data_IF_854424942185
#
_entry.id   IF_854424942185
#
_cell.length_a   1.000
_cell.length_b   1.000
_cell.length_c   1.000
_cell.angle_alpha   90.00
_cell.angle_beta   90.00
_cell.angle_gamma   90.00
#
_symmetry.space_group_name_H-M   'P 1'
#
loop_
_entity.id
_entity.type
_entity.pdbx_description
1 polymer ?
#
# COMPACT_ATOMS: atom_id res chain seq x y z
N UNK A 1 -7.58 12.93 -13.78
CA UNK A 1 -7.99 11.11 -14.02
C UNK A 1 -9.14 10.96 -15.23
N UNK A 2 -9.76 11.31 -15.90
CA UNK A 2 -10.83 11.75 -17.07
C UNK A 2 -9.89 11.95 -18.90
N UNK A 3 -9.52 13.22 -18.11
CA UNK A 3 -8.55 13.46 -19.53
C UNK A 3 -7.41 12.61 -19.38
N UNK A 4 -6.49 12.67 -18.96
CA UNK A 4 -5.24 11.70 -18.91
C UNK A 4 -5.81 10.53 -19.55
N UNK A 5 -6.98 9.46 -19.10
CA UNK A 5 -6.86 8.31 -19.21
C UNK A 5 -7.74 8.52 -20.95
N UNK A 6 -8.52 9.58 -21.19
CA UNK A 6 -9.25 9.42 -22.72
C UNK A 6 -7.81 9.75 -24.03
N UNK A 7 -6.52 10.66 -23.25
CA UNK A 7 -5.02 11.45 -24.10
C UNK A 7 -4.17 9.34 -23.90
N UNK A 8 -4.41 8.45 -23.16
CA UNK A 8 -3.46 7.29 -23.05
C UNK A 8 -4.74 5.91 -22.78
N UNK A 9 -5.62 5.85 -23.38
CA UNK A 9 -6.75 4.65 -23.05
C UNK A 9 -5.63 3.98 -25.08
N UNK A 10 -5.61 4.37 -25.72
CA UNK A 10 -5.52 3.53 -26.85
C UNK A 10 -3.78 2.46 -26.45
N UNK A 11 -3.03 3.04 -25.34
CA UNK A 11 -1.56 2.59 -25.03
C UNK A 11 -1.71 1.52 -24.38
N UNK A 12 -2.71 1.45 -23.70
CA UNK A 12 -3.12 0.25 -22.81
C UNK A 12 -2.72 -0.93 -23.35
N UNK A 13 -2.05 -1.91 -23.41
CA UNK A 13 -2.35 -3.12 -24.04
C UNK A 13 -2.79 -4.29 -22.82
N UNK A 14 -2.65 -4.22 -21.90
CA UNK A 14 -3.12 -5.11 -20.70
C UNK A 14 -3.59 -4.03 -19.35
N UNK A 15 -4.73 -5.04 -18.43
CA UNK A 15 -5.03 -4.13 -17.63
C UNK A 15 -4.40 -3.76 -16.85
N UNK A 16 -3.02 -4.89 -16.50
CA UNK A 16 -2.18 -4.74 -15.56
C UNK A 16 -0.72 -3.36 -16.25
N UNK A 17 -1.01 -3.04 -17.74
CA UNK A 17 -0.24 -1.90 -18.01
C UNK A 17 -0.93 -0.88 -17.29
N UNK A 18 -2.19 -0.47 -17.55
CA UNK A 18 -3.03 0.38 -16.91
C UNK A 18 -2.77 0.36 -15.52
N UNK A 19 -2.68 -0.35 -14.84
CA UNK A 19 -2.78 -0.24 -13.47
C UNK A 19 -1.35 0.75 -13.07
N UNK A 20 -0.25 -0.14 -13.87
CA UNK A 20 1.62 0.19 -13.62
C UNK A 20 1.36 1.77 -13.50
N UNK A 21 0.93 2.32 -15.19
CA UNK A 21 0.75 3.76 -15.37
C UNK A 21 -0.20 4.57 -14.76
N UNK A 22 -1.65 4.08 -13.89
CA UNK A 22 -2.21 5.00 -13.29
C UNK A 22 -1.56 5.17 -11.87
N UNK A 23 -1.40 4.09 -11.65
CA UNK A 23 -0.34 4.10 -9.79
C UNK A 23 1.00 4.89 -10.16
N UNK A 24 1.86 4.83 -10.97
CA UNK A 24 2.95 5.35 -11.40
C UNK A 24 2.30 7.29 -11.41
N UNK A 25 1.54 7.81 -12.12
CA UNK A 25 0.58 8.97 -12.49
C UNK A 25 0.48 9.67 -11.37
N UNK A 26 -0.38 8.84 -10.60
CA UNK A 26 -1.24 9.42 -9.78
C UNK A 26 -0.76 9.13 -8.10
N UNK A 27 0.03 8.00 -7.90
CA UNK A 27 0.20 7.76 -6.55
C UNK A 27 1.49 8.65 -6.19
N UNK A 28 1.77 9.26 -5.25
CA UNK A 28 2.42 10.10 -4.61
C UNK A 28 3.75 9.43 -3.74
N UNK A 29 4.57 10.08 -3.86
CA UNK A 29 5.98 9.02 -3.41
C UNK A 29 5.88 9.29 -1.89
N UNK A 30 5.47 10.64 -1.53
CA UNK A 30 4.61 10.58 -0.34
C UNK A 30 3.72 9.42 0.41
N UNK A 31 3.12 8.74 -0.56
CA UNK A 31 2.11 7.62 0.22
C UNK A 31 2.41 7.00 0.64
N UNK A 32 4.09 6.32 0.13
CA UNK A 32 4.88 5.19 0.29
C UNK A 32 5.69 5.97 1.97
N UNK A 33 5.88 6.78 1.72
CA UNK A 33 6.49 7.38 3.24
C UNK A 33 5.53 7.60 3.94
N UNK A 34 4.34 8.28 3.86
CA UNK A 34 3.08 8.02 4.91
C UNK A 34 2.76 6.48 5.31
N UNK A 35 3.09 5.80 4.71
CA UNK A 35 2.69 4.07 4.83
C UNK A 35 3.54 3.90 5.44
N UNK A 36 5.00 4.04 5.54
CA UNK A 36 5.98 3.77 6.26
C UNK A 36 5.81 4.07 7.76
N UNK A 37 5.95 5.96 7.93
CA UNK A 37 5.55 5.98 8.95
C UNK A 37 4.70 5.62 9.68
N UNK A 38 3.41 5.42 9.02
CA UNK A 38 2.43 4.51 10.28
C UNK A 38 2.57 3.13 10.60
N UNK A 39 2.88 2.32 9.49
CA UNK A 39 3.58 1.06 9.78
C UNK A 39 4.28 1.38 10.99
N UNK A 40 5.54 1.90 11.20
CA UNK A 40 6.13 1.81 11.93
C UNK A 40 5.72 2.18 13.58
N UNK A 41 4.90 3.25 13.44
CA UNK A 41 3.65 3.40 14.99
C UNK A 41 2.73 3.22 14.80
N UNK A 42 2.68 2.17 14.00
CA UNK A 42 1.24 1.36 14.40
C UNK A 42 1.64 0.24 15.71
N UNK A 43 0.51 0.79 16.09
CA UNK A 43 -0.32 -0.19 17.56
C UNK A 43 -1.48 -0.57 18.06
N UNK A 44 -1.93 -1.90 18.08
CA UNK A 44 -3.02 -2.48 18.16
C UNK A 44 -3.68 -1.19 19.51
N UNK A 45 -5.29 -1.01 19.15
CA UNK A 45 -5.74 -0.18 19.90
C UNK A 45 -6.51 -1.20 20.97
N UNK A 46 -6.79 -0.67 22.21
CA UNK A 46 -7.31 -1.45 23.15
C UNK A 46 -8.78 -1.43 22.63
N UNK A 47 -9.56 -0.79 21.93
CA UNK A 47 -10.99 -1.33 21.22
C UNK A 47 -11.12 -1.82 20.13
N UNK A 48 -9.84 -2.29 19.78
CA UNK A 48 -9.32 -2.82 18.05
C UNK A 48 -9.35 -4.15 18.23
N UNK A 49 -10.25 -4.94 17.04
CA UNK A 49 -10.48 -6.17 16.82
C UNK A 49 -9.06 -6.45 16.54
N UNK A 50 -8.37 -7.36 16.82
CA UNK A 50 -7.11 -8.19 16.75
C UNK A 50 -7.16 -8.92 14.65
N UNK A 51 -8.12 -8.90 14.37
CA UNK A 51 -8.34 -9.25 12.72
C UNK A 51 -8.01 -8.02 11.96
N UNK A 52 -8.68 -6.49 13.06
CA UNK A 52 -8.58 -5.19 12.12
C UNK A 52 -7.05 -4.78 12.31
N UNK A 53 -6.50 -5.15 13.48
CA UNK A 53 -4.95 -4.91 13.44
C UNK A 53 -4.17 -5.26 12.42
N UNK A 54 -4.11 -6.45 12.68
CA UNK A 54 -3.85 -7.64 11.44
C UNK A 54 -3.72 -7.34 10.16
N UNK A 55 -5.19 -6.93 9.66
CA UNK A 55 -5.39 -6.77 7.89
C UNK A 55 -4.90 -5.43 7.64
N UNK A 56 -4.96 -4.42 8.39
CA UNK A 56 -4.38 -2.92 8.30
C UNK A 56 -2.70 -2.98 8.39
N UNK A 57 -1.87 -3.47 9.55
CA UNK A 57 -0.54 -3.77 9.22
C UNK A 57 -0.20 -4.71 7.68
N UNK A 58 -1.11 -5.66 7.63
CA UNK A 58 -0.49 -6.69 6.34
C UNK A 58 -0.89 -5.42 5.30
N UNK A 59 -1.98 -4.77 5.32
CA UNK A 59 -2.17 -3.62 3.80
C UNK A 59 -1.14 -2.56 4.09
N UNK A 60 -0.47 -2.39 5.36
CA UNK A 60 0.59 -0.98 5.19
C UNK A 60 2.00 -1.83 4.65
N UNK A 61 2.17 -3.25 4.92
CA UNK A 61 3.63 -4.04 4.89
C UNK A 61 3.37 -4.17 3.03
N UNK A 62 2.62 -4.04 2.41
CA UNK A 62 2.04 -4.38 1.09
C UNK A 62 2.45 -3.19 0.44
N UNK A 63 1.71 -2.21 0.92
CA UNK A 63 1.89 -0.85 0.32
C UNK A 63 3.75 -0.19 0.43
N UNK A 64 3.82 -0.45 1.52
CA UNK A 64 5.80 -0.03 2.04
C UNK A 64 6.68 -0.85 1.02
N UNK A 65 6.40 -1.93 0.85
CA UNK A 65 6.88 -3.37 0.52
C UNK A 65 6.07 -4.30 -0.34
N UNK A 66 5.59 -4.68 -1.64
CA UNK A 66 5.16 -5.53 -1.99
C UNK A 66 6.05 -7.38 -1.43
N UNK A 67 7.47 -6.81 -1.49
CA UNK A 67 8.07 -8.53 -1.49
C UNK A 67 8.72 -8.47 0.07
N UNK A 68 8.10 -7.34 1.22
CA UNK A 68 8.40 -7.89 2.99
C UNK A 68 8.39 -9.14 2.60
N UNK A 69 9.50 -9.74 3.33
CA UNK A 69 9.06 -11.06 4.31
C UNK A 69 8.39 -11.59 5.50
N UNK A 70 8.17 -12.27 5.69
CA UNK A 70 7.45 -12.49 6.65
C UNK A 70 8.11 -12.43 8.23
N UNK A 71 9.03 -12.96 8.27
CA UNK A 71 9.60 -12.03 9.50
C UNK A 71 9.90 -10.67 9.43
N UNK A 72 9.91 -9.51 8.67
CA UNK A 72 9.63 -8.40 9.02
C UNK A 72 8.09 -7.71 8.84
N UNK A 73 7.64 -8.49 8.44
CA UNK A 73 5.62 -8.28 9.20
C UNK A 73 5.49 -9.18 10.15
N UNK A 74 6.00 -9.98 11.01
CA UNK A 74 5.81 -10.82 12.11
C UNK A 74 6.42 -9.44 13.21
N UNK A 75 7.47 -8.93 12.82
CA UNK A 75 8.32 -7.55 13.71
C UNK A 75 7.58 -6.82 13.60
N UNK A 76 6.54 -6.32 12.51
CA UNK A 76 5.67 -4.91 12.78
C UNK A 76 4.28 -5.97 14.02
N UNK A 77 4.29 -7.03 13.69
CA UNK A 77 2.98 -7.29 14.33
C UNK A 77 3.47 -7.25 15.87
N UNK A 78 4.48 -8.22 16.28
CA UNK A 78 4.98 -8.15 17.76
C UNK A 78 5.47 -6.99 18.30
N UNK A 79 5.91 -5.79 17.92
CA UNK A 79 6.28 -4.50 18.41
C UNK A 79 4.99 -3.56 18.42
N UNK A 80 3.87 -3.91 17.64
CA UNK A 80 2.82 -2.91 17.56
C UNK A 80 1.36 -3.29 18.51
#
# INVERSE_FOLDING_TARGET
>A
PKQWFNENNTTFESWSLFKTRFLHTYSSPSSKQIASNRLRTRQQRHDEAVIEYYTDVMKLCKLVDPSMTDASKLDHLYHG
#
